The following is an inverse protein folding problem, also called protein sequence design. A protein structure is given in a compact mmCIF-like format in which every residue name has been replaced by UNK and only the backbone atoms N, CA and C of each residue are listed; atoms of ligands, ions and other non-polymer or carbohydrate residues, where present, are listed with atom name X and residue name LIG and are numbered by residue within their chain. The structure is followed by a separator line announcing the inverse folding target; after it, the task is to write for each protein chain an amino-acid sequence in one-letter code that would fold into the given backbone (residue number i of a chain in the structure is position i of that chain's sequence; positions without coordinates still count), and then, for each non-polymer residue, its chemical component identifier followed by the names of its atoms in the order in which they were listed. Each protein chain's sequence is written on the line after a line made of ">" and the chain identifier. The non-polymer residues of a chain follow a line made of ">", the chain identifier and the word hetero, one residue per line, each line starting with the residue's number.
data_IF_539189612420
#
_entry.id   IF_539189612420
#
_cell.length_a   1.000
_cell.length_b   1.000
_cell.length_c   1.000
_cell.angle_alpha   90.00
_cell.angle_beta   90.00
_cell.angle_gamma   90.00
#
_symmetry.space_group_name_H-M   'P 1'
#
loop_
_entity.id
_entity.type
_entity.pdbx_description
1 polymer ?
#
# COMPACT_ATOMS: atom_id res chain seq x y z
N UNK A 1 -0.95 33.50 19.60
CA UNK A 1 -1.20 31.68 18.99
C UNK A 1 -1.16 32.08 17.66
N UNK A 2 0.18 31.10 17.89
CA UNK A 2 1.00 31.03 16.56
C UNK A 2 0.39 30.26 15.77
N UNK A 3 -0.40 30.82 14.39
CA UNK A 3 -0.71 29.77 13.38
C UNK A 3 0.62 28.74 12.84
N UNK A 4 0.18 27.85 13.23
CA UNK A 4 0.85 26.94 12.84
C UNK A 4 0.24 26.01 11.67
N UNK A 5 1.12 25.89 10.44
CA UNK A 5 0.68 25.57 8.92
C UNK A 5 0.22 24.00 8.82
N UNK A 6 -0.18 23.35 10.01
CA UNK A 6 -0.43 22.26 10.46
C UNK A 6 -1.54 22.36 10.35
N UNK A 7 -2.50 23.16 10.84
CA UNK A 7 -4.20 23.61 11.00
C UNK A 7 -4.98 23.21 9.67
N UNK A 8 -4.23 24.08 8.61
CA UNK A 8 -4.88 23.90 7.31
C UNK A 8 -4.51 22.76 6.11
N UNK A 9 -3.89 21.83 6.81
CA UNK A 9 -3.89 20.53 6.06
C UNK A 9 -5.06 19.82 6.10
N UNK A 10 -4.73 19.56 4.28
CA UNK A 10 -6.52 18.42 4.22
C UNK A 10 -6.59 17.42 5.13
N UNK A 11 -7.30 16.32 5.50
CA UNK A 11 -7.88 15.37 6.22
C UNK A 11 -6.89 14.12 6.05
N UNK A 12 -6.58 13.94 4.94
CA UNK A 12 -5.93 12.80 4.25
C UNK A 12 -4.37 12.75 4.42
N UNK A 13 -3.90 13.64 4.25
CA UNK A 13 -2.60 14.40 4.60
C UNK A 13 -2.20 14.42 6.21
N UNK A 14 -3.32 15.00 7.09
CA UNK A 14 -3.03 14.68 8.75
C UNK A 14 -3.19 13.66 9.03
N UNK A 15 -4.17 12.80 8.66
CA UNK A 15 -3.57 11.11 8.79
C UNK A 15 -3.06 10.33 8.19
N UNK A 16 -1.75 10.77 6.95
CA UNK A 16 -0.83 10.51 6.69
C UNK A 16 0.58 10.86 7.80
N UNK A 17 0.10 12.00 8.42
CA UNK A 17 1.17 12.33 9.01
C UNK A 17 1.00 11.94 10.60
N UNK A 18 0.02 11.16 10.74
CA UNK A 18 -0.19 10.55 11.90
C UNK A 18 0.11 9.10 11.95
N UNK A 19 0.12 8.67 10.82
CA UNK A 19 0.99 7.34 10.38
C UNK A 19 2.37 7.75 10.57
N UNK A 20 2.71 7.93 9.89
CA UNK A 20 4.78 8.64 9.97
C UNK A 20 4.61 8.70 11.56
N UNK A 21 4.01 8.99 12.23
CA UNK A 21 4.34 9.51 13.88
C UNK A 21 4.00 8.30 14.85
N UNK A 22 3.02 7.87 14.45
CA UNK A 22 2.94 5.79 14.62
C UNK A 22 4.37 5.43 14.39
N UNK A 23 4.64 5.19 13.20
CA UNK A 23 6.22 4.61 13.10
C UNK A 23 7.60 5.06 13.62
N UNK A 24 7.43 6.26 14.38
CA UNK A 24 8.43 6.72 14.91
C UNK A 24 9.43 7.87 13.85
N UNK A 25 8.71 8.37 12.94
CA UNK A 25 9.24 9.50 12.51
C UNK A 25 8.81 10.95 12.47
N UNK A 26 9.79 11.36 13.20
CA UNK A 26 9.85 12.37 13.89
C UNK A 26 10.04 13.46 12.78
N UNK A 27 10.84 13.85 11.76
CA UNK A 27 11.40 14.36 10.97
C UNK A 27 11.58 14.19 9.50
N UNK A 28 10.57 14.45 8.47
CA UNK A 28 10.17 14.35 7.02
C UNK A 28 9.46 15.17 6.13
N UNK A 29 10.52 15.42 5.07
CA UNK A 29 10.07 16.24 3.97
C UNK A 29 8.65 15.93 4.11
N UNK A 30 8.34 17.91 3.95
CA UNK A 30 6.99 17.28 3.50
C UNK A 30 6.13 16.87 2.35
N UNK A 31 7.13 16.63 1.37
CA UNK A 31 6.85 16.02 0.02
C UNK A 31 6.45 14.37 0.17
N UNK A 32 6.83 13.84 1.57
CA UNK A 32 6.90 12.91 1.66
C UNK A 32 5.55 12.48 1.71
N UNK A 33 4.73 13.12 2.34
CA UNK A 33 3.16 13.12 2.77
C UNK A 33 2.79 12.86 1.29
N UNK A 34 2.67 14.02 0.49
CA UNK A 34 2.15 13.89 -1.08
C UNK A 34 2.45 12.97 -1.34
N UNK A 35 3.80 12.31 -1.67
CA UNK A 35 4.28 11.27 -2.62
C UNK A 35 3.43 9.73 -2.35
N UNK A 36 3.21 9.60 -0.45
CA UNK A 36 2.64 8.68 -0.21
C UNK A 36 1.12 8.74 -0.42
N UNK A 37 0.56 9.79 -0.58
CA UNK A 37 -0.77 9.96 -0.87
C UNK A 37 -0.95 9.57 -2.46
N UNK A 38 -0.28 10.42 -3.38
CA UNK A 38 -0.47 9.96 -4.69
C UNK A 38 -0.37 7.71 -4.83
N UNK A 39 0.85 8.01 -4.27
CA UNK A 39 1.36 6.41 -4.18
C UNK A 39 -0.40 5.65 -3.57
N UNK A 40 -0.89 5.70 -2.57
CA UNK A 40 -1.87 5.44 -2.29
C UNK A 40 -3.05 5.22 -2.95
N UNK A 41 -3.49 6.41 -3.69
CA UNK A 41 -3.98 6.65 -4.79
C UNK A 41 -4.10 6.03 -5.91
N UNK A 42 -2.92 5.83 -6.78
CA UNK A 42 -2.98 5.20 -7.71
C UNK A 42 -2.57 3.77 -7.13
N UNK A 43 -2.17 3.11 -6.00
CA UNK A 43 -2.14 1.84 -5.88
C UNK A 43 -3.50 1.33 -5.56
N UNK A 44 -4.55 1.86 -4.84
CA UNK A 44 -6.07 1.66 -4.80
C UNK A 44 -6.65 1.96 -6.33
N UNK A 45 -6.67 2.80 -7.21
CA UNK A 45 -6.97 3.19 -8.40
C UNK A 45 -6.41 1.44 -9.21
N UNK A 46 -5.19 1.16 -8.97
CA UNK A 46 -4.92 -0.43 -9.77
C UNK A 46 -5.34 -1.57 -9.27
N UNK A 47 -5.74 -1.40 -7.99
CA UNK A 47 -6.27 -2.63 -7.19
C UNK A 47 -7.89 -2.63 -7.91
N UNK A 48 -8.34 -1.52 -7.71
CA UNK A 48 -9.86 -1.84 -8.06
C UNK A 48 -9.93 -2.41 -9.41
N UNK A 49 -8.93 -1.49 -10.96
CA UNK A 49 -9.44 -1.93 -12.03
C UNK A 49 -8.67 -3.33 -12.56
N UNK A 50 -8.18 -4.24 -11.35
CA UNK A 50 -7.80 -5.57 -11.70
C UNK A 50 -8.99 -6.73 -11.37
N UNK A 51 -9.80 -5.53 -9.88
CA UNK A 51 -10.88 -6.30 -9.57
C UNK A 51 -12.30 -6.03 -10.06
N UNK A 52 -12.24 -5.49 -10.65
CA UNK A 52 -13.18 -5.14 -11.71
C UNK A 52 -13.22 -6.10 -13.17
N UNK A 53 -11.88 -6.51 -13.20
CA UNK A 53 -12.14 -6.92 -14.32
C UNK A 53 -12.05 -8.74 -13.71
N UNK A 54 -11.86 -9.01 -13.02
CA UNK A 54 -11.50 -10.28 -12.06
C UNK A 54 -13.48 -10.49 -12.05
N UNK A 55 -14.01 -9.38 -11.66
CA UNK A 55 -15.48 -9.85 -11.59
C UNK A 55 -16.14 -9.72 -13.11
N UNK A 56 -15.68 -9.12 -13.96
CA UNK A 56 -16.50 -9.34 -15.18
C UNK A 56 -16.23 -10.75 -15.85
N UNK A 57 -14.66 -11.17 -15.93
CA UNK A 57 -14.43 -12.18 -16.02
C UNK A 57 -15.16 -13.45 -15.36
N UNK A 58 -15.80 -13.43 -13.84
CA UNK A 58 -16.40 -14.01 -13.28
C UNK A 58 -18.32 -14.11 -13.49
N UNK A 59 -18.56 -13.38 -14.43
CA UNK A 59 -19.26 -12.27 -14.84
C UNK A 59 -20.36 -12.65 -14.25
N UNK A 60 -20.14 -11.50 -12.91
CA UNK A 60 -20.64 -10.91 -11.53
C UNK A 60 -20.96 -9.64 -11.99
N UNK A 61 -22.41 -9.26 -11.63
CA UNK A 61 -22.79 -7.87 -12.01
C UNK A 61 -21.77 -6.98 -10.95
N UNK A 62 -21.63 -7.01 -9.92
CA UNK A 62 -21.19 -6.55 -8.60
C UNK A 62 -19.97 -7.34 -8.03
N UNK A 63 -19.09 -6.04 -7.97
CA UNK A 63 -17.88 -6.92 -7.46
C UNK A 63 -18.11 -7.07 -5.78
N UNK A 64 -17.02 -7.72 -5.38
CA UNK A 64 -17.35 -8.45 -3.91
C UNK A 64 -15.59 -8.51 -3.97
N UNK A 65 -15.63 -9.02 -2.04
CA UNK A 65 -14.17 -8.76 -1.51
C UNK A 65 -13.38 -10.04 -2.03
N UNK A 66 -14.03 -11.01 -2.62
CA UNK A 66 -13.16 -12.21 -3.45
C UNK A 66 -12.38 -11.40 -4.55
N UNK A 67 -12.97 -10.75 -5.10
CA UNK A 67 -12.40 -10.17 -6.26
C UNK A 67 -11.02 -9.09 -6.01
N UNK A 68 -11.37 -8.37 -4.68
CA UNK A 68 -10.23 -7.59 -4.56
C UNK A 68 -9.39 -8.45 -3.73
N UNK A 69 -9.63 -9.34 -3.05
CA UNK A 69 -8.37 -10.23 -2.66
C UNK A 69 -7.75 -11.04 -3.66
N UNK A 70 -8.39 -11.18 -4.66
CA UNK A 70 -7.67 -11.70 -5.86
C UNK A 70 -6.14 -10.69 -6.39
N UNK A 71 -6.92 -9.62 -6.58
CA UNK A 71 -6.49 -8.38 -6.77
C UNK A 71 -5.08 -7.97 -6.19
N UNK A 72 -5.21 -7.69 -5.03
CA UNK A 72 -4.45 -7.97 -4.20
C UNK A 72 -3.46 -8.67 -4.13
N UNK A 73 -3.62 -10.03 -4.09
CA UNK A 73 -2.61 -11.42 -3.92
C UNK A 73 -1.51 -11.15 -5.43
N UNK A 74 -2.63 -11.05 -6.76
CA UNK A 74 -1.36 -10.65 -7.94
C UNK A 74 -0.60 -10.04 -7.54
N UNK A 75 -1.06 -8.64 -7.12
CA UNK A 75 0.18 -7.49 -7.06
C UNK A 75 1.19 -7.91 -6.14
N UNK A 76 0.84 -8.86 -4.54
CA UNK A 76 1.59 -8.94 -3.87
C UNK A 76 3.57 -9.93 -4.56
N UNK A 77 2.68 -10.64 -5.15
CA UNK A 77 3.47 -11.69 -5.75
C UNK A 77 4.59 -10.84 -6.69
N UNK A 78 4.02 -9.99 -7.24
CA UNK A 78 4.83 -9.06 -8.40
C UNK A 78 5.47 -7.97 -8.12
N UNK A 79 5.22 -7.29 -6.83
CA UNK A 79 5.58 -6.03 -6.69
C UNK A 79 6.04 -5.75 -5.50
N UNK A 80 5.54 -6.64 -3.98
CA UNK A 80 6.32 -6.57 -3.04
C UNK A 80 7.46 -7.17 -2.60
N UNK A 81 8.53 -6.98 -1.63
CA UNK A 81 9.44 -8.09 -1.52
C UNK A 81 9.32 -8.71 -0.14
N UNK A 82 8.88 -10.09 -0.24
CA UNK A 82 8.54 -10.73 1.01
C UNK A 82 10.47 -11.08 1.01
N UNK A 83 10.62 -11.26 2.43
CA UNK A 83 11.11 -11.62 3.39
C UNK A 83 11.84 -13.28 2.46
N UNK A 84 13.10 -13.48 2.17
CA UNK A 84 13.46 -14.46 1.61
C UNK A 84 13.19 -15.83 2.63
N UNK A 85 12.44 -17.34 1.91
CA UNK A 85 11.95 -17.97 2.08
C UNK A 85 13.30 -18.75 3.11
N UNK A 86 13.39 -18.83 4.45
CA UNK A 86 13.95 -19.75 5.50
C UNK A 86 14.65 -20.74 4.86
N UNK A 87 13.82 -21.15 3.88
CA UNK A 87 14.22 -22.84 3.06
C UNK A 87 15.96 -22.09 2.43
N UNK A 88 15.28 -21.06 2.00
CA UNK A 88 16.85 -20.93 1.03
C UNK A 88 18.26 -20.45 1.75
N UNK A 89 17.85 -20.25 2.97
CA UNK A 89 19.44 -19.67 3.74
C UNK A 89 20.09 -21.83 4.59
N UNK A 90 18.93 -22.32 4.45
CA UNK A 90 19.09 -23.70 4.74
C UNK A 90 20.42 -24.32 3.68
N UNK A 91 19.56 -24.18 2.55
CA UNK A 91 20.13 -24.72 1.36
C UNK A 91 21.90 -23.91 1.13
N UNK A 92 21.69 -22.58 1.44
CA UNK A 92 23.19 -21.47 1.69
C UNK A 92 23.69 -21.87 2.89
N UNK A 93 23.29 -22.59 3.60
CA UNK A 93 24.29 -22.88 4.75
C UNK A 93 24.75 -24.41 4.75
N UNK A 94 23.84 -25.29 4.24
CA UNK A 94 24.22 -26.53 4.26
C UNK A 94 25.47 -27.01 2.67
N UNK A 95 25.39 -25.78 1.85
CA UNK A 95 26.50 -26.16 0.68
C UNK A 95 26.29 -26.75 -0.20
N UNK A 96 25.20 -26.80 -0.55
CA UNK A 96 24.34 -27.30 -1.85
C UNK A 96 23.21 -26.59 -2.59
#
# INVERSE_FOLDING_TARGET
>A
MSNDPVEELPKEAKIMALILQAQGVEDCDPKVVNQLLDFAHRYTTEVFQDALLYSEHAGKAELDLEDVRLSIQGRVNHSFTTPPPKERWAYFLAGL
#
